data_IF_268719159573
#
_entry.id   IF_268719159573
#
_cell.length_a   1.000
_cell.length_b   1.000
_cell.length_c   1.000
_cell.angle_alpha   90.00
_cell.angle_beta   90.00
_cell.angle_gamma   90.00
#
_symmetry.space_group_name_H-M   'P 1'
#
loop_
_entity.id
_entity.type
_entity.pdbx_description
1 polymer ?
#
# COMPACT_ATOMS: atom_id res chain seq x y z
N UNK A 1 -16.45 -1.10 25.14
CA UNK A 1 -16.00 -1.92 24.76
C UNK A 1 -14.66 -1.39 24.09
N UNK A 2 -13.66 -1.74 24.42
CA UNK A 2 -12.29 -1.20 24.07
C UNK A 2 -11.62 -1.82 22.63
N UNK A 3 -11.86 -1.50 21.72
CA UNK A 3 -11.54 -0.88 20.45
C UNK A 3 -9.90 -1.53 20.22
N UNK A 4 -9.60 -2.79 20.58
CA UNK A 4 -7.97 -3.18 19.91
C UNK A 4 -7.64 -2.54 18.55
N UNK A 5 -6.90 -1.66 18.17
CA UNK A 5 -6.62 -1.65 17.00
C UNK A 5 -5.75 -2.52 16.60
N UNK A 6 -5.98 -3.54 15.89
CA UNK A 6 -5.16 -4.01 14.62
C UNK A 6 -3.87 -3.03 13.94
N UNK A 7 -2.91 -3.02 14.68
CA UNK A 7 -1.67 -2.49 14.12
C UNK A 7 -1.10 -3.23 12.92
N UNK A 8 -1.94 -2.77 11.51
CA UNK A 8 -1.47 -3.60 10.34
C UNK A 8 -0.23 -3.18 10.36
N UNK A 9 0.91 -3.03 10.57
CA UNK A 9 2.21 -2.68 10.64
C UNK A 9 3.00 -3.11 9.60
N UNK A 10 2.83 -4.78 9.30
CA UNK A 10 2.97 -5.75 8.39
C UNK A 10 2.26 -5.65 7.15
N UNK A 11 1.58 -4.62 6.47
CA UNK A 11 1.14 -5.04 5.39
C UNK A 11 1.71 -4.15 4.17
N UNK A 12 3.17 -4.52 3.57
CA UNK A 12 3.99 -4.28 2.38
C UNK A 12 4.16 -5.90 1.47
N UNK A 13 4.60 -5.30 0.42
CA UNK A 13 4.92 -6.18 -0.41
C UNK A 13 5.94 -5.52 -1.93
N UNK A 14 7.31 -6.25 -1.33
CA UNK A 14 8.16 -5.90 -2.26
C UNK A 14 8.58 -7.36 -3.26
N UNK A 15 7.74 -7.81 -3.87
CA UNK A 15 7.63 -8.63 -4.66
C UNK A 15 7.72 -8.21 -6.08
N UNK A 16 7.38 -6.82 -6.14
CA UNK A 16 7.75 -6.41 -7.59
C UNK A 16 9.43 -5.71 -8.00
N UNK A 17 9.68 -5.44 -6.68
CA UNK A 17 11.14 -5.22 -6.51
C UNK A 17 11.84 -6.12 -7.24
N UNK A 18 11.63 -7.50 -6.51
CA UNK A 18 12.04 -8.38 -6.60
C UNK A 18 12.44 -9.26 -8.49
N UNK A 19 11.43 -8.51 -8.71
CA UNK A 19 11.14 -9.02 -10.64
C UNK A 19 11.67 -8.57 -10.90
N UNK A 20 12.24 -6.71 -11.04
CA UNK A 20 12.61 -6.28 -11.78
C UNK A 20 13.99 -5.72 -11.10
N UNK A 21 14.70 -6.24 -10.03
CA UNK A 21 16.29 -6.50 -9.99
C UNK A 21 17.20 -7.09 -10.73
N UNK A 22 18.19 -6.51 -11.59
CA UNK A 22 18.71 -7.64 -12.34
C UNK A 22 19.83 -8.59 -11.26
N UNK A 23 19.89 -9.48 -12.36
CA UNK A 23 21.27 -10.90 -11.46
C UNK A 23 22.03 -9.57 -11.97
N UNK A 24 23.23 -9.19 -10.62
CA UNK A 24 24.42 -8.81 -11.19
C UNK A 24 25.46 -10.28 -11.59
N UNK A 25 26.46 -9.62 -12.83
CA UNK A 25 27.58 -10.60 -12.91
C UNK A 25 28.16 -11.00 -12.07
N UNK A 26 28.56 -10.51 -11.12
CA UNK A 26 29.62 -10.38 -9.69
C UNK A 26 29.25 -11.47 -8.67
N UNK A 27 27.58 -11.82 -8.61
CA UNK A 27 27.20 -12.54 -7.96
C UNK A 27 28.11 -13.89 -7.82
N UNK A 28 28.08 -14.42 -6.80
CA UNK A 28 27.88 -16.12 -6.71
C UNK A 28 27.22 -16.73 -7.60
N UNK A 29 27.55 -17.94 -8.69
CA UNK A 29 26.42 -18.81 -9.06
C UNK A 29 25.26 -19.06 -8.03
N UNK A 30 25.42 -19.30 -7.07
CA UNK A 30 24.69 -19.97 -5.86
C UNK A 30 23.16 -18.87 -5.26
N UNK A 31 24.03 -17.50 -5.82
CA UNK A 31 23.29 -16.75 -5.67
C UNK A 31 22.41 -15.87 -6.29
N UNK A 32 22.99 -15.94 -7.97
CA UNK A 32 22.54 -15.93 -9.39
C UNK A 32 20.95 -16.91 -9.37
N UNK A 33 21.60 -18.67 -9.03
CA UNK A 33 20.72 -19.26 -8.82
C UNK A 33 19.25 -19.47 -8.26
N UNK A 34 19.49 -19.01 -6.31
CA UNK A 34 18.91 -18.29 -5.29
C UNK A 34 17.72 -17.52 -6.12
N UNK A 35 18.01 -16.55 -6.75
CA UNK A 35 17.72 -14.82 -7.53
C UNK A 35 16.40 -15.24 -8.29
N UNK A 36 17.06 -16.51 -9.19
CA UNK A 36 16.10 -16.77 -10.53
C UNK A 36 15.17 -18.07 -9.74
N UNK A 37 15.67 -18.62 -8.51
CA UNK A 37 14.51 -19.57 -8.47
C UNK A 37 12.82 -18.51 -7.46
N UNK A 38 13.70 -17.83 -6.90
CA UNK A 38 12.68 -16.83 -5.97
C UNK A 38 12.07 -16.03 -7.27
N UNK A 39 12.23 -15.60 -8.02
CA UNK A 39 11.46 -15.09 -9.47
C UNK A 39 10.44 -15.93 -10.25
N UNK A 40 10.75 -17.44 -10.22
CA UNK A 40 10.26 -18.27 -10.36
C UNK A 40 8.90 -18.44 -9.43
N UNK A 41 9.08 -18.33 -8.10
CA UNK A 41 8.12 -18.98 -7.15
C UNK A 41 7.15 -17.39 -6.99
N UNK A 42 8.15 -16.33 -6.97
CA UNK A 42 6.95 -15.09 -7.14
C UNK A 42 6.20 -15.57 -8.88
N UNK A 43 6.48 -15.44 -9.76
CA UNK A 43 5.19 -15.48 -10.55
C UNK A 43 4.38 -16.80 -10.66
N UNK A 44 4.84 -18.20 -9.58
CA UNK A 44 4.02 -18.98 -9.80
C UNK A 44 3.06 -18.57 -8.56
N UNK A 45 3.25 -17.87 -7.52
CA UNK A 45 2.47 -17.43 -6.65
C UNK A 45 1.12 -16.40 -7.51
N UNK A 46 1.77 -15.19 -8.46
CA UNK A 46 1.27 -14.57 -8.90
C UNK A 46 -0.14 -15.05 -10.02
N UNK A 47 0.44 -16.29 -10.72
CA UNK A 47 -0.66 -17.37 -11.02
C UNK A 47 -1.48 -17.31 -10.23
N UNK A 48 -0.95 -18.20 -9.20
CA UNK A 48 -2.41 -18.13 -8.45
C UNK A 48 -3.20 -17.49 -7.01
N UNK A 49 -2.68 -16.02 -7.35
CA UNK A 49 -3.30 -14.99 -6.56
C UNK A 49 -4.53 -14.71 -8.27
N UNK A 50 -3.73 -14.12 -8.92
CA UNK A 50 -4.71 -13.66 -10.06
C UNK A 50 -5.12 -14.25 -11.39
N UNK A 51 -4.56 -15.84 -11.13
CA UNK A 51 -5.01 -16.64 -12.30
C UNK A 51 -4.00 -16.78 -13.38
N UNK A 52 -4.45 -17.74 -14.50
CA UNK A 52 -3.39 -18.23 -15.60
C UNK A 52 -3.67 -16.86 -16.57
N UNK A 53 -4.71 -16.73 -16.72
CA UNK A 53 -5.46 -15.95 -18.29
C UNK A 53 -4.64 -14.39 -17.96
N UNK A 54 -3.79 -13.88 -19.26
CA UNK A 54 -3.02 -13.01 -19.91
C UNK A 54 -2.05 -12.36 -18.63
N UNK A 55 -1.50 -14.02 -17.97
CA UNK A 55 -0.58 -13.41 -16.91
C UNK A 55 0.53 -12.51 -16.87
N UNK A 56 1.05 -12.31 -18.85
CA UNK A 56 2.00 -11.56 -18.80
C UNK A 56 1.69 -10.56 -18.36
N UNK A 57 0.72 -9.89 -18.67
CA UNK A 57 -0.20 -8.40 -18.98
C UNK A 57 -0.19 -8.21 -16.85
N UNK A 58 -0.80 -9.33 -15.88
CA UNK A 58 -0.95 -9.17 -14.53
C UNK A 58 0.61 -9.00 -14.30
N UNK A 59 1.48 -9.58 -14.72
CA UNK A 59 3.26 -9.56 -14.43
C UNK A 59 3.55 -8.13 -14.22
N UNK A 60 3.43 -7.09 -16.28
CA UNK A 60 3.54 -6.09 -15.85
C UNK A 60 3.04 -5.40 -15.35
N UNK A 61 1.47 -5.41 -14.94
CA UNK A 61 0.81 -4.85 -14.16
C UNK A 61 1.46 -4.57 -12.62
N UNK A 62 0.99 -5.12 -12.27
CA UNK A 62 1.92 -5.60 -10.75
C UNK A 62 3.51 -4.97 -10.50
N UNK A 63 4.30 -5.02 -11.69
CA UNK A 63 5.54 -4.92 -11.79
C UNK A 63 5.60 -3.37 -11.90
N UNK A 64 4.85 -2.04 -12.74
CA UNK A 64 4.38 -0.43 -13.08
C UNK A 64 3.73 -0.61 -11.75
N UNK A 65 2.61 -1.05 -10.74
CA UNK A 65 2.67 -0.74 -9.44
C UNK A 65 3.21 -0.33 -8.41
N UNK A 66 4.54 -1.09 -8.47
CA UNK A 66 5.35 -1.05 -7.96
C UNK A 66 5.56 -1.68 -6.40
N UNK A 67 6.15 -1.30 -5.40
CA UNK A 67 6.44 -1.90 -3.97
C UNK A 67 5.35 -1.50 -3.52
N UNK A 68 4.51 -2.18 -2.51
CA UNK A 68 3.37 -1.82 -1.71
C UNK A 68 3.88 -0.61 -0.67
N UNK A 69 3.99 0.15 -0.07
CA UNK A 69 4.45 0.74 0.79
C UNK A 69 3.61 0.49 2.37
N UNK A 70 4.11 0.61 3.29
CA UNK A 70 3.38 0.32 4.55
C UNK A 70 2.60 1.66 4.71
N UNK A 71 1.63 1.42 5.49
CA UNK A 71 0.99 2.52 5.79
C UNK A 71 0.60 2.81 6.91
N UNK A 72 0.31 3.95 8.16
CA UNK A 72 0.83 3.91 9.26
C UNK A 72 -0.93 3.92 9.69
N UNK A 73 -1.83 3.99 8.82
CA UNK A 73 -3.13 4.65 8.79
C UNK A 73 -4.00 2.81 8.11
N UNK A 74 -4.13 2.14 9.08
CA UNK A 74 -4.30 0.63 8.91
C UNK A 74 -5.74 0.86 8.12
N UNK A 75 -6.28 1.49 8.46
CA UNK A 75 -7.91 1.64 7.79
C UNK A 75 -7.57 1.61 6.26
N UNK A 76 -7.01 1.88 5.70
CA UNK A 76 -6.97 2.36 4.00
C UNK A 76 -6.21 1.15 3.57
N UNK A 77 -5.10 0.00 4.48
CA UNK A 77 -4.48 -0.86 3.62
C UNK A 77 -5.36 -1.92 2.68
N UNK A 78 -6.79 -2.26 3.72
CA UNK A 78 -7.20 -3.06 3.22
C UNK A 78 -7.67 -2.66 1.94
N UNK A 79 -8.19 -1.14 1.35
CA UNK A 79 -9.15 -0.78 0.10
C UNK A 79 -7.78 -0.63 -0.96
N UNK A 80 -7.15 0.11 -0.37
CA UNK A 80 -5.60 0.29 -1.13
C UNK A 80 -5.65 -1.18 -2.21
N UNK A 81 -5.41 -2.58 -1.11
CA UNK A 81 -5.46 -3.54 -1.45
C UNK A 81 -5.78 -3.99 -2.71
N UNK A 82 -7.33 -3.66 -2.23
CA UNK A 82 -8.29 -4.03 -3.42
C UNK A 82 -8.19 -3.36 -4.56
N UNK A 83 -7.83 -1.88 -4.51
CA UNK A 83 -7.76 -1.01 -5.96
C UNK A 83 -6.38 -1.70 -6.40
N UNK A 84 -4.96 -1.81 -5.76
CA UNK A 84 -4.26 -2.92 -6.81
C UNK A 84 -4.34 -3.86 -7.47
N UNK A 85 -5.27 -5.53 -6.46
CA UNK A 85 -5.37 -6.05 -7.19
C UNK A 85 -6.43 -6.01 -7.78
N UNK A 86 -7.04 -4.96 -8.51
CA UNK A 86 -8.03 -4.74 -9.49
C UNK A 86 -7.39 -3.88 -10.74
N UNK A 87 -6.10 -3.44 -10.37
CA UNK A 87 -5.44 -2.62 -11.61
C UNK A 87 -4.89 -4.59 -12.15
N UNK A 88 -4.30 -5.20 -10.76
CA UNK A 88 -2.92 -6.14 -11.78
C UNK A 88 -4.00 -6.76 -12.98
N UNK A 89 -5.27 -7.56 -12.43
CA UNK A 89 -6.33 -8.28 -12.91
C UNK A 89 -6.80 -7.64 -14.24
N UNK A 90 -6.42 -6.49 -14.36
CA UNK A 90 -6.61 -5.57 -15.95
C UNK A 90 -8.11 -4.60 -15.63
N UNK A 91 -8.66 -4.87 -14.81
CA UNK A 91 -10.02 -4.22 -13.88
C UNK A 91 -9.78 -2.60 -13.90
N UNK A 92 -9.19 -1.87 -14.97
CA UNK A 92 -8.77 -0.41 -14.64
C UNK A 92 -9.78 0.56 -14.21
N UNK A 93 -11.05 0.26 -14.58
CA UNK A 93 -12.09 1.27 -14.51
C UNK A 93 -12.22 1.20 -12.46
N UNK A 94 -12.55 -0.12 -12.63
CA UNK A 94 -12.76 -0.01 -11.19
C UNK A 94 -11.32 -0.16 -10.08
N UNK A 95 -10.36 0.08 -10.26
CA UNK A 95 -8.90 0.58 -9.87
C UNK A 95 -9.15 1.99 -9.70
N UNK A 96 -9.22 2.71 -11.06
CA UNK A 96 -9.06 3.87 -10.98
C UNK A 96 -10.20 4.64 -9.79
N UNK A 97 -11.18 3.95 -10.27
CA UNK A 97 -12.69 5.18 -9.53
C UNK A 97 -12.13 4.56 -7.81
N UNK A 98 -12.22 3.53 -7.65
CA UNK A 98 -11.82 3.03 -6.30
C UNK A 98 -10.35 3.88 -5.56
N UNK A 99 -9.20 4.05 -6.26
CA UNK A 99 -7.83 5.13 -5.84
C UNK A 99 -8.70 6.04 -5.70
N UNK A 100 -9.96 6.76 -6.85
CA UNK A 100 -9.95 8.66 -6.56
C UNK A 100 -11.07 8.63 -5.07
N UNK A 101 -11.70 7.51 -4.95
CA UNK A 101 -13.07 7.45 -3.48
C UNK A 101 -11.78 6.90 -2.60
N UNK A 102 -10.91 6.02 -2.27
CA UNK A 102 -9.95 6.48 -1.60
C UNK A 102 -8.88 7.82 -0.83
N UNK A 103 -8.56 7.99 -2.47
CA UNK A 103 -8.21 9.09 -1.37
C UNK A 103 -8.99 10.31 -1.41
N UNK A 104 -10.14 10.71 -1.63
CA UNK A 104 -11.13 11.95 -1.06
C UNK A 104 -11.22 11.31 0.58
N UNK A 105 -11.19 10.12 0.48
CA UNK A 105 -12.08 9.45 2.17
C UNK A 105 -10.71 9.85 3.13
N UNK A 106 -9.51 9.78 2.40
CA UNK A 106 -8.16 9.97 3.12
C UNK A 106 -8.45 11.47 3.59
N UNK A 107 -8.22 12.33 2.13
CA UNK A 107 -8.28 13.87 2.12
C UNK A 107 -9.25 14.28 3.09
N UNK A 108 -10.64 13.65 3.18
CA UNK A 108 -11.84 14.04 4.52
C UNK A 108 -11.30 13.72 5.61
N UNK A 109 -10.50 12.61 6.32
CA UNK A 109 -9.89 12.15 7.55
C UNK A 109 -8.91 12.86 8.01
N UNK A 110 -7.84 13.92 6.43
CA UNK A 110 -7.33 14.79 7.05
C UNK A 110 -7.63 16.13 7.34
N UNK A 111 -8.25 16.66 6.56
CA UNK A 111 -9.03 18.05 7.27
C UNK A 111 -9.50 17.83 8.15
N UNK A 112 -10.66 16.96 8.62
CA UNK A 112 -11.43 16.55 10.01
C UNK A 112 -10.04 16.94 11.00
N UNK A 113 -9.09 15.75 11.32
CA UNK A 113 -8.39 16.21 11.67
C UNK A 113 -7.42 17.48 12.13
N UNK A 114 -7.18 17.91 11.07
CA UNK A 114 -6.72 19.44 11.05
C UNK A 114 -7.78 20.58 11.63
N UNK A 115 -8.70 20.51 11.44
CA UNK A 115 -10.05 21.24 11.89
C UNK A 115 -10.29 21.04 13.50
N UNK A 116 -10.38 19.58 13.86
CA UNK A 116 -10.16 19.51 15.00
C UNK A 116 -9.40 19.98 16.57
N UNK A 117 -7.90 19.59 15.37
CA UNK A 117 -6.68 20.25 16.40
C UNK A 117 -7.03 22.07 16.15
N UNK A 118 -6.87 22.60 15.74
CA UNK A 118 -7.23 24.52 14.92
C UNK A 118 -8.22 24.49 16.47
N UNK A 119 -9.21 24.10 16.59
CA UNK A 119 -10.23 23.94 17.69
C UNK A 119 -9.42 23.68 18.92
N UNK A 120 -8.67 23.19 19.05
CA UNK A 120 -8.38 22.58 20.81
C UNK A 120 -7.08 23.38 20.75
N UNK A 121 -6.31 23.78 19.80
CA UNK A 121 -5.67 24.79 20.01
C UNK A 121 -6.03 26.30 20.42
N UNK A 122 -6.69 26.74 20.23
CA UNK A 122 -7.88 27.87 19.54
C UNK A 122 -8.33 27.72 21.45
N UNK A 123 -9.21 27.14 22.14
CA UNK A 123 -9.89 26.95 23.39
C UNK A 123 -8.52 26.51 24.32
N UNK A 124 -7.12 26.22 24.16
CA UNK A 124 -6.11 26.04 25.07
C UNK A 124 -5.39 27.64 24.77
N UNK A 125 -5.70 28.16 24.05
CA UNK A 125 -5.36 29.21 24.61
C UNK A 125 -6.16 30.22 24.78
N UNK A 126 -7.58 30.47 24.86
CA UNK A 126 -8.50 31.16 25.60
C UNK A 126 -8.14 30.63 27.22
N UNK A 127 -8.46 29.46 27.34
CA UNK A 127 -7.80 29.13 28.67
C UNK A 127 -7.05 29.71 29.20
N UNK A 128 -5.74 29.59 28.97
CA UNK A 128 -4.33 30.21 29.41
C UNK A 128 -4.51 31.58 29.55
N UNK A 129 -5.44 32.11 28.66
CA UNK A 129 -5.95 33.68 28.75
C UNK A 129 -6.66 33.68 29.94
N UNK A 130 -7.28 33.00 30.21
CA UNK A 130 -8.11 33.12 31.73
C UNK A 130 -7.33 32.65 33.20
N UNK A 131 -6.33 32.25 33.52
CA UNK A 131 -6.05 31.81 34.10
C UNK A 131 -4.56 32.88 34.40
N UNK A 132 -4.87 33.81 33.86
CA UNK A 132 -3.76 35.06 34.13
C UNK A 132 -4.46 36.29 34.44
N UNK A 133 -5.57 36.17 34.75
CA UNK A 133 -6.45 36.91 35.13
C UNK A 133 -7.04 36.92 36.39
#
# INVERSE_FOLDING_TARGET
>A
MRRHRILAFFDFDTRSRRLTEPIREEWEESIKAQHRQNRENIVRRLKSEFGKVEIDQKIQNFVDLGTKPVSIIAFHNAFFSQVRSSFVVGSYYPALTGACALGERILNHLILIIERRIQINARVQEGISKEFL
#
